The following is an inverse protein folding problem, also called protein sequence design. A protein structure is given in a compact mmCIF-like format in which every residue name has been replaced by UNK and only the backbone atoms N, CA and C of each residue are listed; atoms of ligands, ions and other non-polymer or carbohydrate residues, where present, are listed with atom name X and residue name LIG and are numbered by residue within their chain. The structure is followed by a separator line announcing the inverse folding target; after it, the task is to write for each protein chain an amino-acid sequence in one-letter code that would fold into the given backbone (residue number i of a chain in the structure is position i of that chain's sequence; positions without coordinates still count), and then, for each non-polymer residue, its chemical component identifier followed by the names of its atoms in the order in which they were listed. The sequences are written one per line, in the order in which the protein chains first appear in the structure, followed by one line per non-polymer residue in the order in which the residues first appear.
data_IF_969671092682
#
_entry.id   IF_969671092682
#
_cell.length_a   1.000
_cell.length_b   1.000
_cell.length_c   1.000
_cell.angle_alpha   90.00
_cell.angle_beta   90.00
_cell.angle_gamma   90.00
#
_symmetry.space_group_name_H-M   'P 1'
#
loop_
_entity.id
_entity.type
_entity.pdbx_description
1 polymer ?
#
# COMPACT_ATOMS: atom_id res chain seq x y z
N UNK A 1 14.51 -50.59 -2.31
CA UNK A 1 14.69 -49.14 -2.59
C UNK A 1 16.48 -48.65 -2.61
N UNK A 2 17.12 -48.04 -3.13
CA UNK A 2 18.43 -47.62 -2.43
C UNK A 2 18.23 -46.22 -2.02
N UNK A 3 19.15 -45.99 -0.93
CA UNK A 3 19.46 -44.79 -0.03
C UNK A 3 19.70 -43.41 -0.74
N UNK A 4 21.29 -43.89 -1.82
CA UNK A 4 21.43 -42.57 -2.28
C UNK A 4 20.32 -42.21 -3.60
N UNK A 5 19.35 -43.09 -4.37
CA UNK A 5 18.31 -42.58 -4.68
C UNK A 5 17.35 -41.80 -4.43
N UNK A 6 17.13 -42.12 -3.07
CA UNK A 6 16.26 -40.94 -1.94
C UNK A 6 16.96 -40.04 -1.80
N UNK A 7 18.10 -39.86 -1.34
CA UNK A 7 18.45 -38.58 -1.03
C UNK A 7 19.06 -37.68 -2.17
N UNK A 8 19.40 -38.02 -3.38
CA UNK A 8 19.66 -37.67 -4.61
C UNK A 8 18.00 -37.01 -4.84
N UNK A 9 16.88 -37.92 -5.12
CA UNK A 9 15.93 -37.03 -5.29
C UNK A 9 15.07 -35.96 -4.37
N UNK A 10 15.52 -36.50 -2.85
CA UNK A 10 14.72 -34.93 -1.82
C UNK A 10 15.96 -33.63 -2.27
N UNK A 11 17.18 -34.16 -2.78
CA UNK A 11 17.88 -33.15 -2.76
C UNK A 11 17.42 -32.04 -4.03
N UNK A 12 17.27 -32.64 -5.14
CA UNK A 12 16.68 -32.14 -6.40
C UNK A 12 15.11 -31.30 -6.30
N UNK A 13 14.16 -31.68 -5.70
CA UNK A 13 13.18 -32.04 -5.42
C UNK A 13 13.43 -30.41 -4.62
N UNK A 14 14.02 -30.49 -3.53
CA UNK A 14 14.14 -29.49 -2.61
C UNK A 14 14.80 -28.11 -3.19
N UNK A 15 15.80 -28.24 -4.25
CA UNK A 15 16.36 -27.34 -5.11
C UNK A 15 15.11 -26.79 -6.00
N UNK A 16 14.55 -27.64 -6.75
CA UNK A 16 13.74 -27.10 -7.52
C UNK A 16 12.29 -26.18 -6.79
N UNK A 17 11.53 -26.65 -5.62
CA UNK A 17 11.16 -25.94 -4.88
C UNK A 17 11.14 -24.29 -4.78
N UNK A 18 12.51 -24.69 -3.82
CA UNK A 18 13.54 -23.56 -3.12
C UNK A 18 13.47 -22.33 -4.50
N UNK A 19 13.72 -22.85 -5.70
CA UNK A 19 13.99 -22.31 -6.91
C UNK A 19 12.33 -21.28 -7.39
N UNK A 20 11.47 -22.08 -7.40
CA UNK A 20 10.36 -21.64 -8.19
C UNK A 20 9.97 -20.61 -6.13
N UNK A 21 10.30 -20.79 -5.22
CA UNK A 21 9.63 -19.91 -4.22
C UNK A 21 10.00 -18.59 -4.06
N UNK A 22 11.58 -18.62 -4.76
CA UNK A 22 12.71 -17.37 -4.75
C UNK A 22 12.03 -16.91 -6.21
N UNK A 23 11.64 -17.30 -7.26
CA UNK A 23 11.25 -16.79 -8.76
C UNK A 23 10.00 -16.33 -8.06
N UNK A 24 9.25 -16.78 -7.32
CA UNK A 24 7.76 -16.15 -7.43
C UNK A 24 7.63 -15.30 -6.14
N UNK A 25 8.98 -14.89 -5.77
CA UNK A 25 8.69 -13.80 -4.64
C UNK A 25 8.76 -12.49 -5.02
N UNK A 26 7.55 -11.69 -5.07
CA UNK A 26 7.78 -10.39 -5.40
C UNK A 26 7.38 -9.62 -3.99
N UNK A 27 8.09 -8.68 -3.78
CA UNK A 27 8.41 -7.85 -3.17
C UNK A 27 7.24 -6.80 -3.04
N UNK A 28 6.01 -6.57 -2.66
CA UNK A 28 4.87 -5.12 -3.15
C UNK A 28 5.53 -4.27 -2.56
N UNK A 29 5.80 -3.24 -3.32
CA UNK A 29 5.78 -1.93 -3.44
C UNK A 29 4.86 -1.39 -2.89
N UNK A 30 5.26 -0.35 -1.86
CA UNK A 30 4.21 0.62 -1.58
C UNK A 30 3.56 1.54 -2.41
N UNK A 31 1.83 0.97 -2.66
CA UNK A 31 0.97 1.89 -3.54
C UNK A 31 0.00 2.15 -2.43
N UNK A 32 -0.34 3.53 -3.38
CA UNK A 32 -1.81 4.20 -2.72
C UNK A 32 -3.05 3.84 -3.42
N UNK A 33 -3.65 2.89 -2.31
CA UNK A 33 -4.76 2.03 -3.06
C UNK A 33 -6.02 3.08 -3.18
N UNK A 34 -6.65 3.63 -3.97
CA UNK A 34 -7.71 4.63 -4.18
C UNK A 34 -8.85 4.29 -4.80
N UNK A 35 -9.08 3.11 -4.53
CA UNK A 35 -10.50 1.86 -4.50
C UNK A 35 -11.22 2.08 -3.39
N UNK A 36 -11.62 3.43 -3.03
CA UNK A 36 -12.89 2.68 -1.68
C UNK A 36 -14.31 2.76 -2.10
N UNK A 37 -14.40 2.29 -3.30
CA UNK A 37 -15.94 1.83 -3.83
C UNK A 37 -15.48 -0.04 -3.51
N UNK A 38 -14.36 -0.50 -3.45
CA UNK A 38 -14.10 -1.45 -3.23
C UNK A 38 -13.59 -2.19 -1.90
N UNK A 39 -13.44 -0.77 -0.50
CA UNK A 39 -13.27 -0.99 0.61
C UNK A 39 -13.50 -2.32 1.05
N UNK A 40 -14.65 -2.84 1.12
CA UNK A 40 -15.66 -3.91 1.69
C UNK A 40 -14.70 -5.59 1.39
N UNK A 41 -14.28 -5.41 0.47
CA UNK A 41 -13.33 -6.28 -0.31
C UNK A 41 -11.91 -6.76 0.09
N UNK A 42 -11.29 -5.77 1.17
CA UNK A 42 -10.48 -5.85 1.17
C UNK A 42 -10.09 -5.60 2.78
N UNK A 43 -9.40 -6.44 3.46
CA UNK A 43 -9.23 -6.59 5.01
C UNK A 43 -8.52 -5.37 5.26
N UNK A 44 -9.62 -4.40 6.41
CA UNK A 44 -9.19 -3.14 6.77
C UNK A 44 -8.02 -3.14 7.62
N UNK A 45 -6.80 -2.72 7.82
CA UNK A 45 -5.94 -2.73 8.93
C UNK A 45 -6.81 -2.69 10.10
N UNK A 46 -6.17 -3.41 11.17
CA UNK A 46 -6.49 -3.35 12.75
C UNK A 46 -6.40 -1.80 13.04
N UNK A 47 -5.77 -0.92 12.49
CA UNK A 47 -5.84 0.16 13.15
C UNK A 47 -6.56 1.53 11.78
N UNK A 48 -7.58 0.62 11.19
CA UNK A 48 -8.78 1.74 10.96
C UNK A 48 -8.62 2.68 11.51
N UNK A 49 -7.90 4.15 11.71
CA UNK A 49 -8.27 5.31 11.92
C UNK A 49 -9.65 5.73 11.78
N UNK A 50 -10.81 5.79 13.12
CA UNK A 50 -12.06 6.25 12.17
C UNK A 50 -12.21 6.84 11.43
N UNK A 51 -12.64 6.93 10.33
CA UNK A 51 -12.97 7.72 9.22
C UNK A 51 -14.48 8.55 9.60
N UNK A 52 -14.77 8.30 10.87
CA UNK A 52 -15.99 8.88 11.58
C UNK A 52 -15.38 10.22 11.37
N UNK A 53 -16.04 11.18 9.93
CA UNK A 53 -16.38 12.37 9.97
C UNK A 53 -16.19 13.07 10.51
N UNK A 54 -14.59 13.72 10.06
CA UNK A 54 -14.08 14.63 10.28
C UNK A 54 -14.91 15.28 8.62
N UNK A 55 -15.57 16.17 8.77
CA UNK A 55 -16.42 16.65 8.10
C UNK A 55 -15.48 17.56 7.38
N UNK A 56 -14.47 17.15 5.98
CA UNK A 56 -13.42 17.76 5.38
C UNK A 56 -13.81 19.15 4.77
N UNK A 57 -14.83 19.66 5.45
CA UNK A 57 -15.45 21.32 4.91
C UNK A 57 -13.76 21.85 5.13
N UNK A 58 -13.26 22.61 4.13
CA UNK A 58 -12.14 23.76 4.58
C UNK A 58 -12.77 24.37 5.46
N UNK A 59 -12.03 24.26 6.89
CA UNK A 59 -11.88 25.32 8.19
C UNK A 59 -12.16 26.88 6.96
N UNK A 60 -13.46 27.72 7.92
CA UNK A 60 -13.18 28.79 8.00
C UNK A 60 -12.02 29.49 7.40
N UNK A 61 -10.99 29.16 8.54
CA UNK A 61 -9.43 29.72 8.15
C UNK A 61 -8.42 29.61 7.36
N UNK A 62 -8.92 28.26 6.81
CA UNK A 62 -8.03 27.76 5.53
C UNK A 62 -8.52 28.55 4.58
N UNK A 63 -9.67 29.00 4.76
CA UNK A 63 -10.48 29.91 3.12
C UNK A 63 -9.95 31.40 3.61
N UNK A 64 -9.77 31.42 4.32
CA UNK A 64 -9.08 33.34 4.52
C UNK A 64 -7.67 32.98 4.42
N UNK A 65 -7.13 32.57 4.70
CA UNK A 65 -5.67 32.44 4.46
C UNK A 65 -5.61 32.24 3.38
N UNK A 66 -6.15 31.25 2.13
CA UNK A 66 -5.77 31.29 1.32
C UNK A 66 -6.37 32.40 0.07
N UNK A 67 -7.19 33.32 0.61
CA UNK A 67 -7.94 34.54 0.36
C UNK A 67 -6.81 35.54 0.42
N UNK A 68 -6.42 35.51 1.55
CA UNK A 68 -5.16 36.77 1.92
C UNK A 68 -4.35 36.19 1.19
N UNK A 69 -3.47 35.53 0.78
CA UNK A 69 -2.32 34.88 0.11
C UNK A 69 -2.57 35.15 -1.30
N UNK A 70 -3.90 35.04 -1.63
CA UNK A 70 -4.06 35.53 -3.46
C UNK A 70 -4.25 37.32 -3.24
N UNK A 71 -4.39 37.71 -2.23
CA UNK A 71 -4.55 39.18 -2.22
C UNK A 71 -3.03 39.92 -1.96
N UNK A 72 -2.27 39.32 -1.20
CA UNK A 72 -1.06 39.79 -1.19
C UNK A 72 0.07 39.43 -2.61
N UNK A 73 -0.50 38.70 -3.26
CA UNK A 73 0.29 38.25 -4.66
C UNK A 73 -0.18 38.96 -5.43
N UNK A 74 -1.10 40.27 -4.89
CA UNK A 74 -1.33 41.22 -6.05
C UNK A 74 -0.36 41.97 -6.35
N UNK A 75 0.65 42.40 -7.48
CA UNK A 75 1.50 43.67 -7.38
C UNK A 75 0.42 44.47 -7.07
N UNK A 76 1.60 45.95 -6.33
CA UNK A 76 0.65 46.88 -5.92
C UNK A 76 0.79 48.04 -7.02
N UNK A 77 -0.33 47.70 -8.14
CA UNK A 77 -0.10 48.47 -9.44
C UNK A 77 -0.97 47.93 -10.33
#
# INVERSE_FOLDING_TARGET
MKLEIARALFLVAGLAVTTVAVAAWEEPRPNVFSKAEMADQCALPREAKPQQQAQVAPDQDLLLFLFGLRQGLRPFG
#
